data_IF_923622785031
#
_entry.id   IF_923622785031
#
_cell.length_a   1.000
_cell.length_b   1.000
_cell.length_c   1.000
_cell.angle_alpha   90.00
_cell.angle_beta   90.00
_cell.angle_gamma   90.00
#
_symmetry.space_group_name_H-M   'P 1'
#
loop_
_entity.id
_entity.type
_entity.pdbx_description
1 polymer ?
#
# COMPACT_ATOMS: atom_id res chain seq x y z
N UNK A 1 -23.99 -13.18 -10.77
CA UNK A 1 -23.86 -12.05 -10.73
C UNK A 1 -22.85 -11.68 -11.97
N UNK A 2 -22.85 -11.17 -13.00
CA UNK A 2 -21.66 -11.11 -13.62
C UNK A 2 -21.90 -9.36 -13.88
N UNK A 3 -20.92 -8.99 -12.83
CA UNK A 3 -20.41 -7.37 -12.14
C UNK A 3 -19.38 -7.20 -13.68
N UNK A 4 -20.31 -6.71 -14.89
CA UNK A 4 -19.49 -6.18 -16.15
C UNK A 4 -20.02 -5.03 -15.90
N UNK A 5 -20.47 -4.16 -14.90
CA UNK A 5 -20.93 -2.61 -15.22
C UNK A 5 -19.37 -1.81 -15.27
N UNK A 6 -19.56 -0.88 -16.06
CA UNK A 6 -18.70 0.71 -15.73
C UNK A 6 -19.00 1.98 -15.05
N UNK A 7 -18.11 1.77 -14.17
CA UNK A 7 -18.27 3.31 -13.11
C UNK A 7 -17.78 4.12 -14.04
N UNK A 8 -18.25 5.45 -13.54
CA UNK A 8 -18.00 6.90 -13.15
C UNK A 8 -16.31 6.96 -12.57
N UNK A 9 -16.93 6.48 -11.21
CA UNK A 9 -15.16 6.85 -10.74
C UNK A 9 -15.27 4.82 -9.73
N UNK A 10 -14.05 4.86 -9.36
CA UNK A 10 -13.53 3.80 -9.01
C UNK A 10 -12.60 3.93 -7.62
N UNK A 11 -12.79 3.66 -6.07
CA UNK A 11 -11.57 3.44 -5.40
C UNK A 11 -10.81 2.62 -4.60
N UNK A 12 -9.18 2.10 -5.06
CA UNK A 12 -8.76 1.49 -3.77
C UNK A 12 -7.68 1.75 -3.08
N UNK A 13 -8.24 1.16 -1.80
CA UNK A 13 -7.48 1.41 -0.59
C UNK A 13 -6.27 0.59 -0.12
N UNK A 14 -5.31 0.85 -0.66
CA UNK A 14 -4.18 -0.45 0.22
C UNK A 14 -4.17 -1.49 -0.61
N UNK A 15 -4.71 -2.03 -1.56
CA UNK A 15 -4.93 -2.99 -2.59
C UNK A 15 -3.72 -3.48 -3.30
N UNK A 16 -2.92 -2.36 -3.92
CA UNK A 16 -2.09 -2.83 -5.10
C UNK A 16 -0.87 -3.34 -4.53
N UNK A 17 -1.03 -2.92 -3.09
CA UNK A 17 0.32 -3.82 -2.48
C UNK A 17 0.41 -5.33 -2.60
N UNK A 18 -1.01 -5.83 -1.97
CA UNK A 18 -1.00 -7.40 -2.16
C UNK A 18 -1.46 -7.93 -2.85
N UNK A 19 -1.34 -7.44 -4.20
CA UNK A 19 -1.60 -8.10 -5.51
C UNK A 19 -0.48 -9.20 -6.01
N UNK A 20 0.68 -8.25 -5.51
CA UNK A 20 1.73 -8.81 -6.10
C UNK A 20 2.38 -8.08 -7.62
N UNK A 21 3.66 -7.63 -7.46
CA UNK A 21 3.77 -6.68 -8.63
C UNK A 21 3.89 -7.76 -10.21
N UNK A 22 3.54 -9.12 -10.66
CA UNK A 22 3.40 -9.80 -11.64
C UNK A 22 1.99 -9.25 -11.75
N UNK A 23 0.90 -9.06 -10.57
CA UNK A 23 -0.21 -8.60 -11.13
C UNK A 23 -1.11 -7.42 -11.43
N UNK A 24 0.50 -6.41 -11.48
CA UNK A 24 -0.02 -4.64 -11.61
C UNK A 24 -0.23 -4.46 -12.92
N UNK A 25 0.03 -5.25 -14.67
CA UNK A 25 -0.61 -5.08 -15.56
C UNK A 25 -2.13 -5.37 -15.10
N UNK A 26 -2.59 -6.38 -14.83
CA UNK A 26 -3.81 -7.36 -14.29
C UNK A 26 -4.39 -5.77 -13.30
N UNK A 27 -4.17 -5.39 -12.81
CA UNK A 27 -4.38 -4.52 -11.49
C UNK A 27 -5.16 -3.44 -12.30
N UNK A 28 -3.99 -2.55 -12.83
CA UNK A 28 -4.56 -1.61 -14.00
C UNK A 28 -5.30 -1.65 -14.71
N UNK A 29 -5.30 -2.75 -15.62
CA UNK A 29 -6.16 -2.97 -16.78
C UNK A 29 -7.73 -3.70 -16.63
N UNK A 30 -7.89 -3.81 -15.30
CA UNK A 30 -9.26 -3.90 -14.45
C UNK A 30 -10.00 -2.57 -14.12
N UNK A 31 -9.13 -1.95 -13.67
CA UNK A 31 -9.39 -0.06 -13.33
C UNK A 31 -9.65 0.33 -14.99
N UNK A 32 -9.29 0.34 -15.62
CA UNK A 32 -9.12 0.78 -16.95
C UNK A 32 -10.38 0.26 -17.72
N UNK A 33 -10.66 -0.85 -17.50
CA UNK A 33 -11.50 -1.74 -18.43
C UNK A 33 -13.12 -1.22 -18.23
N UNK A 34 -13.28 -1.20 -16.21
CA UNK A 34 -14.11 -0.78 -15.81
C UNK A 34 -14.84 0.67 -15.32
N UNK A 35 -13.75 1.59 -15.85
CA UNK A 35 -13.72 2.72 -15.95
C UNK A 35 -14.32 3.19 -17.00
N UNK A 36 -15.66 4.30 -16.84
CA UNK A 36 -16.07 4.68 -18.23
C UNK A 36 -14.72 5.82 -19.27
N UNK A 37 -14.98 5.98 -20.05
CA UNK A 37 -14.51 7.09 -20.70
C UNK A 37 -14.40 8.72 -20.19
N UNK A 38 -13.50 9.37 -19.60
CA UNK A 38 -13.61 10.41 -18.84
C UNK A 38 -13.63 9.96 -17.26
N UNK A 39 -14.16 9.43 -17.11
CA UNK A 39 -13.62 8.54 -15.60
C UNK A 39 -12.83 8.55 -14.65
N UNK A 40 -13.00 8.78 -12.92
CA UNK A 40 -11.60 8.82 -12.48
C UNK A 40 -11.49 7.67 -11.84
N UNK A 41 -10.34 7.28 -11.02
CA UNK A 41 -9.85 6.48 -9.75
C UNK A 41 -8.83 6.91 -8.96
N UNK A 42 -9.37 6.56 -8.00
CA UNK A 42 -8.52 7.14 -6.69
C UNK A 42 -7.74 5.65 -6.56
N UNK A 43 -6.94 6.01 -6.32
CA UNK A 43 -5.59 4.93 -6.18
C UNK A 43 -4.81 5.13 -4.67
N UNK A 44 -5.65 4.72 -3.41
CA UNK A 44 -4.02 5.35 -2.10
C UNK A 44 -3.18 3.37 -2.00
N UNK A 45 -1.80 4.03 -1.84
CA UNK A 45 -1.30 3.13 -1.88
C UNK A 45 -0.01 3.24 -1.36
N UNK A 46 0.46 2.37 -0.64
CA UNK A 46 1.91 2.40 0.17
C UNK A 46 3.09 2.66 -1.04
N UNK A 47 3.86 3.66 -0.65
CA UNK A 47 5.07 3.26 -2.27
C UNK A 47 6.27 3.60 -1.54
N UNK A 48 7.30 3.05 -1.70
CA UNK A 48 8.68 2.91 -1.59
C UNK A 48 9.55 3.59 -2.74
N UNK A 49 10.31 4.69 -1.89
CA UNK A 49 10.77 5.83 -2.67
C UNK A 49 11.66 5.05 -3.84
N UNK A 50 11.74 5.95 -4.98
CA UNK A 50 12.30 5.85 -6.45
C UNK A 50 13.55 4.84 -6.53
N UNK A 51 15.07 5.29 -5.49
CA UNK A 51 15.87 5.22 -5.38
C UNK A 51 16.24 3.74 -4.69
N UNK A 52 15.07 3.51 -3.78
CA UNK A 52 15.16 2.20 -3.22
C UNK A 52 14.89 1.07 -3.58
N UNK A 53 14.03 1.03 -4.54
CA UNK A 53 12.83 0.15 -5.62
C UNK A 53 13.66 -1.06 -5.72
N UNK A 54 14.80 -0.59 -6.61
CA UNK A 54 15.73 -1.76 -7.25
C UNK A 54 15.78 -2.47 -6.30
N UNK A 55 16.72 -1.80 -5.15
CA UNK A 55 17.40 -2.88 -3.77
C UNK A 55 16.12 -3.48 -3.20
N UNK A 56 14.77 -3.12 -3.37
CA UNK A 56 13.88 -3.69 -2.67
C UNK A 56 13.69 -4.88 -3.13
N UNK A 57 12.88 -4.70 -4.32
CA UNK A 57 12.42 -5.44 -5.28
C UNK A 57 13.35 -7.23 -5.53
N UNK A 58 14.84 -7.10 -5.30
CA UNK A 58 15.95 -7.37 -5.40
C UNK A 58 16.10 -8.31 -4.15
N UNK A 59 15.17 -8.19 -2.99
CA UNK A 59 15.32 -8.58 -1.80
C UNK A 59 13.91 -9.44 -0.69
N UNK A 60 13.87 -9.56 0.06
CA UNK A 60 12.92 -9.67 0.86
C UNK A 60 12.74 -9.41 2.40
N UNK A 61 12.28 -8.32 2.57
CA UNK A 61 12.36 -7.52 4.29
C UNK A 61 11.57 -8.43 5.26
N UNK A 62 11.79 -7.80 5.86
CA UNK A 62 10.82 -8.01 7.42
C UNK A 62 8.84 -8.43 7.07
N UNK A 63 8.80 -7.32 6.82
CA UNK A 63 7.26 -7.19 6.37
C UNK A 63 7.01 -8.51 5.05
N UNK A 64 7.65 -8.75 4.05
CA UNK A 64 7.41 -9.60 3.13
C UNK A 64 7.17 -10.85 3.93
N UNK A 65 8.24 -10.98 4.70
CA UNK A 65 8.84 -12.49 4.96
C UNK A 65 7.63 -12.53 6.55
N UNK A 66 7.58 -12.00 7.23
CA UNK A 66 6.92 -12.16 8.05
C UNK A 66 4.98 -11.57 8.36
N UNK A 67 4.62 -10.60 8.16
CA UNK A 67 3.24 -9.68 8.08
C UNK A 67 2.38 -10.09 7.03
N UNK A 68 2.79 -9.63 5.44
CA UNK A 68 2.53 -9.96 4.36
C UNK A 68 3.35 -10.61 3.18
N UNK A 69 3.31 -11.86 3.11
CA UNK A 69 4.05 -12.49 2.64
C UNK A 69 3.16 -12.52 0.97
N UNK A 70 4.12 -12.20 0.09
CA UNK A 70 4.01 -11.91 -1.52
C UNK A 70 2.99 -10.49 -1.75
N UNK A 71 3.44 -9.58 -1.07
CA UNK A 71 3.06 -8.23 -0.81
C UNK A 71 4.26 -7.42 -1.18
N UNK A 72 3.87 -6.21 -2.31
CA UNK A 72 4.96 -5.38 -3.32
C UNK A 72 4.62 -4.07 -3.15
N UNK A 73 5.55 -3.01 -2.64
CA UNK A 73 5.26 -1.56 -2.25
C UNK A 73 5.61 -0.90 -3.76
N UNK A 74 4.59 0.18 -4.57
CA UNK A 74 5.56 0.33 -5.66
C UNK A 74 6.55 1.12 -5.40
N UNK A 75 6.96 1.46 -6.53
CA UNK A 75 7.45 2.97 -6.42
C UNK A 75 6.63 4.22 -6.93
N UNK A 76 6.59 5.12 -7.15
CA UNK A 76 6.01 6.07 -7.66
C UNK A 76 5.85 6.42 -9.07
N UNK A 77 7.25 5.65 -9.26
CA UNK A 77 7.73 5.57 -10.78
C UNK A 77 7.37 4.51 -11.49
N UNK A 78 7.31 3.45 -10.95
CA UNK A 78 6.49 1.82 -10.91
C UNK A 78 4.93 1.91 -10.99
N UNK A 79 4.32 2.63 -10.33
CA UNK A 79 3.08 2.74 -10.31
C UNK A 79 2.78 3.60 -11.69
N UNK A 80 2.94 4.80 -11.90
CA UNK A 80 2.81 5.52 -13.01
C UNK A 80 2.90 4.80 -14.49
N UNK A 81 4.41 4.15 -14.28
CA UNK A 81 4.48 3.63 -15.82
C UNK A 81 3.46 1.97 -15.63
N UNK A 82 2.89 1.53 -14.71
CA UNK A 82 1.80 0.87 -14.51
C UNK A 82 0.75 0.88 -15.36
N UNK A 83 0.37 2.42 -14.28
CA UNK A 83 -0.96 2.83 -15.25
C UNK A 83 -0.93 3.34 -16.24
N UNK A 84 0.13 4.08 -16.88
CA UNK A 84 0.10 4.47 -18.33
C UNK A 84 0.24 3.31 -19.38
N UNK A 85 0.69 1.96 -19.13
CA UNK A 85 0.71 0.71 -19.96
C UNK A 85 -0.58 0.11 -19.77
N UNK A 86 -1.72 0.92 -19.04
CA UNK A 86 -3.31 0.68 -19.27
C UNK A 86 -3.86 1.71 -19.53
N UNK A 87 -3.26 2.46 -20.07
CA UNK A 87 -4.16 3.63 -20.74
C UNK A 87 -4.43 4.74 -20.01
N UNK A 88 -4.31 4.88 -18.43
CA UNK A 88 -4.54 5.47 -17.58
C UNK A 88 -3.09 6.63 -17.48
N UNK A 89 -4.19 8.06 -17.24
CA UNK A 89 -3.24 8.92 -16.92
C UNK A 89 -3.32 9.64 -15.00
N UNK A 90 -2.39 9.59 -14.56
CA UNK A 90 -1.92 10.01 -13.42
C UNK A 90 -2.26 11.49 -13.54
N UNK A 91 -3.29 12.15 -13.01
CA UNK A 91 -3.07 13.58 -12.97
C UNK A 91 -3.32 14.11 -12.01
N UNK A 92 -3.29 13.30 -10.35
CA UNK A 92 -3.20 14.54 -9.07
C UNK A 92 -2.23 13.34 -8.78
N UNK A 93 -1.33 13.92 -7.44
CA UNK A 93 -0.82 12.77 -6.22
C UNK A 93 -0.96 13.69 -4.71
N UNK A 94 -1.55 12.81 -3.86
CA UNK A 94 -1.83 13.75 -2.57
C UNK A 94 -1.11 12.68 -1.89
N UNK A 95 0.14 13.32 -1.18
CA UNK A 95 1.12 12.80 -0.12
C UNK A 95 0.85 13.15 1.38
N UNK A 96 0.80 11.75 2.07
CA UNK A 96 0.74 12.27 3.40
C UNK A 96 0.87 10.67 4.52
N UNK A 97 2.31 10.55 4.16
CA UNK A 97 3.10 9.55 4.90
C UNK A 97 3.29 9.86 6.45
N UNK A 98 3.53 11.53 6.22
CA UNK A 98 3.94 11.68 7.90
C UNK A 98 2.96 11.86 9.31
N UNK A 99 1.70 11.91 8.67
CA UNK A 99 0.73 11.23 9.39
C UNK A 99 0.50 10.28 9.54
N UNK A 100 1.01 9.10 8.31
CA UNK A 100 0.71 7.89 8.19
C UNK A 100 1.99 6.93 10.02
N UNK A 101 3.23 7.68 10.01
CA UNK A 101 4.10 7.88 10.98
C UNK A 101 3.58 8.01 12.31
N UNK A 102 2.78 9.02 12.24
CA UNK A 102 1.93 9.39 13.70
C UNK A 102 1.14 8.27 14.12
N UNK A 103 0.03 7.63 13.08
CA UNK A 103 -0.69 6.70 13.30
C UNK A 103 0.21 5.72 13.46
N UNK A 104 1.12 4.89 13.07
CA UNK A 104 1.87 4.25 13.77
C UNK A 104 2.38 4.21 14.82
N UNK A 105 2.47 5.81 15.34
CA UNK A 105 3.23 5.43 16.54
C UNK A 105 2.52 5.01 18.16
N UNK A 106 1.20 6.43 17.79
CA UNK A 106 -0.18 6.16 18.51
C UNK A 106 -0.90 4.61 18.13
N UNK A 107 -0.73 3.50 17.61
CA UNK A 107 -1.20 2.14 17.61
C UNK A 107 -0.22 1.71 18.25
N UNK A 108 1.27 1.82 18.47
CA UNK A 108 1.98 1.23 19.01
C UNK A 108 1.88 1.15 20.63
N UNK A 109 1.77 2.57 20.97
CA UNK A 109 1.63 3.19 22.13
C UNK A 109 0.47 2.56 22.67
N UNK A 110 -1.16 2.56 22.02
CA UNK A 110 -2.61 1.94 22.53
C UNK A 110 -2.08 0.44 22.32
N UNK A 111 -0.93 -0.72 21.48
CA UNK A 111 -0.85 -2.26 21.40
C UNK A 111 0.01 -2.68 23.07
N UNK A 112 0.74 -1.34 23.60
CA UNK A 112 1.46 -1.46 24.57
C UNK A 112 0.57 -1.63 26.04
N UNK A 113 -0.62 -0.39 25.57
CA UNK A 113 -1.38 -0.51 27.20
C UNK A 113 -2.13 -1.38 26.91
N UNK A 114 -2.08 -2.59 25.85
CA UNK A 114 -3.02 -3.22 26.25
C UNK A 114 -2.76 -5.09 25.51
N UNK A 115 -1.26 -4.81 26.63
CA UNK A 115 -0.84 -6.40 26.26
C UNK A 115 -1.39 -7.26 27.16
N UNK A 116 -1.94 -6.73 28.32
CA UNK A 116 -2.87 -7.88 28.98
C UNK A 116 -4.14 -8.67 28.68
N UNK A 117 -4.54 -7.59 27.15
CA UNK A 117 -5.63 -8.18 26.69
C UNK A 117 -5.49 -9.42 25.46
N UNK A 118 -4.03 -8.79 24.84
CA UNK A 118 -3.51 -9.42 23.94
C UNK A 118 -3.19 -10.58 24.39
N UNK A 119 -2.52 -11.00 25.61
CA UNK A 119 -2.28 -11.84 26.05
C UNK A 119 -3.57 -13.14 26.28
N UNK A 120 -4.51 -12.27 27.00
CA UNK A 120 -5.68 -13.39 27.81
C UNK A 120 -6.57 -13.51 25.90
N UNK A 121 -6.43 -13.42 24.92
CA UNK A 121 -6.86 -13.95 23.76
C UNK A 121 -5.74 -15.18 22.87
N UNK A 122 -4.90 -15.21 23.93
CA UNK A 122 -3.87 -16.60 23.45
C UNK A 122 -2.53 -16.06 22.78
N UNK A 123 -2.61 -14.84 22.10
CA UNK A 123 -1.20 -14.15 21.41
C UNK A 123 0.28 -14.45 22.65
N UNK A 124 0.69 -15.03 22.17
CA UNK A 124 2.02 -15.27 22.94
C UNK A 124 3.22 -14.15 23.19
N UNK A 125 4.62 -14.35 23.86
CA UNK A 125 5.57 -12.80 23.71
C UNK A 125 6.67 -13.12 22.36
N UNK A 126 6.52 -14.07 21.94
CA UNK A 126 6.77 -14.26 19.92
C UNK A 126 5.73 -12.74 19.15
N UNK A 127 4.30 -13.38 19.42
CA UNK A 127 3.68 -11.95 18.86
C UNK A 127 3.80 -10.93 19.27
N UNK A 128 3.97 -10.47 20.38
CA UNK A 128 4.26 -9.21 21.17
C UNK A 128 5.67 -8.60 20.46
N UNK A 129 6.40 -9.51 20.57
CA UNK A 129 7.69 -8.36 19.82
C UNK A 129 7.35 -8.54 18.79
N UNK A 130 6.69 -9.45 17.83
CA UNK A 130 6.96 -9.09 16.35
C UNK A 130 6.25 -7.82 15.85
N UNK A 131 4.96 -8.20 16.41
CA UNK A 131 4.18 -6.77 16.39
C UNK A 131 4.39 -5.27 16.82
N UNK A 132 5.50 -5.26 17.97
CA UNK A 132 5.88 -4.30 18.80
C UNK A 132 6.79 -3.73 17.18
N UNK A 133 7.65 -4.28 16.79
CA UNK A 133 9.11 -4.70 16.01
C UNK A 133 8.15 -3.69 14.39
N UNK A 134 7.19 -4.79 14.24
CA UNK A 134 5.89 -4.28 12.76
C UNK A 134 5.86 -2.96 13.08
N UNK A 135 5.32 -2.30 14.01
CA UNK A 135 4.72 -0.40 14.47
C UNK A 135 5.76 0.03 14.42
N UNK A 136 7.14 -0.15 15.08
CA UNK A 136 8.14 0.24 15.43
C UNK A 136 9.35 0.61 13.46
N UNK A 137 9.08 -0.68 12.71
CA UNK A 137 9.68 -0.62 11.74
C UNK A 137 9.16 0.27 10.89
N UNK A 138 7.57 0.18 10.26
CA UNK A 138 6.88 0.97 9.93
C UNK A 138 6.59 2.29 9.97
N UNK A 139 6.60 2.75 11.20
CA UNK A 139 6.64 4.12 11.64
C UNK A 139 8.23 4.93 11.70
N UNK A 140 9.39 4.35 11.88
CA UNK A 140 10.58 4.78 10.96
C UNK A 140 10.54 5.05 9.68
N UNK A 141 10.13 3.06 8.51
CA UNK A 141 9.98 4.18 7.65
C UNK A 141 9.17 4.73 6.82
N UNK A 142 8.33 5.73 7.21
CA UNK A 142 7.28 6.20 7.36
C UNK A 142 8.48 7.98 7.47
N UNK A 143 8.73 8.02 8.32
CA UNK A 143 9.39 9.43 9.82
C UNK A 143 11.07 9.74 8.29
N UNK A 144 10.92 8.10 7.95
CA UNK A 144 12.38 9.01 6.99
C UNK A 144 11.99 9.05 5.65
N UNK A 145 11.03 9.15 5.58
CA UNK A 145 10.47 9.05 3.65
C UNK A 145 11.04 7.99 3.03
N UNK A 146 11.36 6.87 3.44
CA UNK A 146 11.52 6.10 2.53
C UNK A 146 10.39 5.17 2.40
N UNK A 147 9.11 5.14 3.16
CA UNK A 147 7.98 4.93 2.42
C UNK A 147 6.72 6.08 2.20
N UNK A 148 5.55 6.16 1.72
CA UNK A 148 4.98 7.22 1.74
C UNK A 148 3.66 6.67 1.47
N UNK A 149 2.34 7.23 1.84
CA UNK A 149 1.52 6.87 1.29
C UNK A 149 1.27 7.90 0.69
N UNK A 150 0.16 7.67 -0.57
CA UNK A 150 0.27 8.01 -1.69
C UNK A 150 -1.32 8.42 -2.23
N UNK A 151 -2.19 9.19 -2.61
CA UNK A 151 -3.26 9.04 -3.26
C UNK A 151 -3.49 9.39 -4.77
N UNK A 152 -2.91 8.39 -5.65
CA UNK A 152 -2.88 9.04 -6.96
C UNK A 152 -4.44 8.71 -7.34
N UNK A 153 -4.74 9.96 -8.59
CA UNK A 153 -5.72 10.31 -9.21
C UNK A 153 -5.46 9.97 -10.65
N UNK A 154 -6.22 8.79 -11.14
CA UNK A 154 -6.19 8.23 -12.21
C UNK A 154 -6.89 8.85 -13.45
N UNK A 155 -6.85 9.18 -14.26
CA UNK A 155 -8.35 9.58 -15.47
C UNK A 155 -8.00 8.44 -16.53
N UNK A 156 -9.18 8.22 -17.28
CA UNK A 156 -9.28 7.23 -18.47
C UNK A 156 -9.81 8.47 -19.22
N UNK A 157 -9.01 8.53 -20.22
CA UNK A 157 -8.95 9.80 -21.31
C UNK A 157 -10.47 9.60 -22.50
#
# INVERSE_FOLDING_TARGET
>A
MCIRDSYDAICSIEMVEAVGREYWDTYFGAIARLLKAGGQACIQSITIRDDLFQRYIAGTDFIQQYIFPGGCLPSPSAFRAAAERAGLQVVDQFHFGQDYARTLREWHQQFLQQLDAVRALGFDERFVRTWTFYLAYCEAAFAEGNTDVVQFTLRKP
#
